data_IF_860150632172
#
_entry.id   IF_860150632172
#
_cell.length_a   1.000
_cell.length_b   1.000
_cell.length_c   1.000
_cell.angle_alpha   90.00
_cell.angle_beta   90.00
_cell.angle_gamma   90.00
#
_symmetry.space_group_name_H-M   'P 1'
#
loop_
_entity.id
_entity.type
_entity.pdbx_description
1 polymer ?
#
# COMPACT_ATOMS: atom_id res chain seq x y z
N UNK A 1 2.29 16.56 9.07
CA UNK A 1 1.13 16.35 9.21
C UNK A 1 1.39 14.92 8.25
N UNK A 2 -0.47 14.38 8.74
CA UNK A 2 -0.34 13.35 7.75
C UNK A 2 -1.53 13.19 6.99
N UNK A 3 -1.13 12.61 5.69
CA UNK A 3 -2.42 13.60 4.84
C UNK A 3 -3.67 12.64 4.58
N UNK A 4 -3.81 11.83 5.79
CA UNK A 4 -5.62 11.53 5.70
C UNK A 4 -5.17 9.89 5.28
N UNK A 5 -6.19 8.63 5.36
CA UNK A 5 -6.33 7.75 4.96
C UNK A 5 -6.15 7.63 3.36
N UNK A 6 -5.10 6.99 2.62
CA UNK A 6 -4.43 6.33 1.29
C UNK A 6 -5.56 5.81 0.11
N UNK A 7 -5.58 5.87 -0.77
CA UNK A 7 -6.00 5.08 -1.59
C UNK A 7 -6.21 3.58 -1.58
N UNK A 8 -4.65 3.40 -0.90
CA UNK A 8 -4.73 2.04 -0.46
C UNK A 8 -5.85 1.80 0.66
N UNK A 9 -5.71 2.51 1.34
CA UNK A 9 -6.82 1.47 2.28
C UNK A 9 -8.14 1.12 1.89
N UNK A 10 -8.66 2.12 0.98
CA UNK A 10 -10.06 1.75 -0.19
C UNK A 10 -9.59 0.07 -0.72
N UNK A 11 -8.56 0.56 -1.10
CA UNK A 11 -8.80 -0.36 -2.72
C UNK A 11 -8.33 -1.48 -1.68
N UNK A 12 -7.45 -1.80 -0.80
CA UNK A 12 -7.72 -3.26 0.27
C UNK A 12 -8.68 -3.43 0.93
N UNK A 13 -9.35 -2.52 1.45
CA UNK A 13 -10.82 -2.79 2.21
C UNK A 13 -11.69 -3.33 1.12
N UNK A 14 -11.47 -2.96 -0.20
CA UNK A 14 -12.69 -3.52 -0.93
C UNK A 14 -12.14 -4.65 -1.83
N UNK A 15 -10.80 -5.25 -1.76
CA UNK A 15 -10.69 -6.19 -2.38
C UNK A 15 -10.59 -7.49 -1.09
N UNK A 16 -10.81 -6.82 -0.31
CA UNK A 16 -11.00 -8.09 1.36
C UNK A 16 -9.44 -8.29 1.36
N UNK A 17 -8.45 -7.19 1.49
CA UNK A 17 -7.20 -7.88 1.90
C UNK A 17 -6.54 -7.48 2.74
N UNK A 18 -6.40 -8.07 3.78
CA UNK A 18 -5.96 -7.45 5.84
C UNK A 18 -3.88 -6.66 5.12
N UNK A 19 -3.89 -6.56 6.18
CA UNK A 19 -2.31 -6.02 6.30
C UNK A 19 -1.37 -7.48 6.70
N UNK A 20 -2.00 -8.46 7.01
CA UNK A 20 -1.15 -9.85 7.12
C UNK A 20 -1.02 -10.61 5.39
N UNK A 21 -2.47 -10.55 4.73
CA UNK A 21 -2.93 -11.58 3.70
C UNK A 21 -1.78 -10.16 3.03
N UNK A 22 -1.29 -8.88 2.70
CA UNK A 22 -0.41 -8.48 2.15
C UNK A 22 1.30 -8.52 2.03
N UNK A 23 1.27 -8.41 3.82
CA UNK A 23 2.40 -9.14 4.19
C UNK A 23 2.78 -10.20 3.91
N UNK A 24 2.35 -11.18 3.90
CA UNK A 24 2.37 -12.93 2.93
C UNK A 24 2.29 -13.22 1.69
N UNK A 25 2.07 -11.73 1.34
CA UNK A 25 2.11 -11.95 -0.36
C UNK A 25 3.16 -11.33 -0.90
N UNK A 26 4.13 -10.79 0.18
CA UNK A 26 5.20 -10.09 -0.50
C UNK A 26 6.28 -11.43 -0.06
N UNK A 27 7.35 -11.10 -1.23
CA UNK A 27 8.44 -11.70 -1.65
C UNK A 27 9.36 -11.17 -0.86
N UNK A 28 9.52 -9.81 -0.43
CA UNK A 28 10.32 -8.48 0.07
C UNK A 28 10.20 -8.55 1.40
N UNK A 29 10.84 -7.97 2.29
CA UNK A 29 10.80 -7.21 3.76
C UNK A 29 9.70 -6.26 3.55
N UNK A 30 8.71 -6.95 3.92
CA UNK A 30 7.49 -6.36 4.06
C UNK A 30 6.53 -6.13 5.57
N UNK A 31 6.71 -5.07 6.41
CA UNK A 31 5.83 -5.84 7.70
C UNK A 31 4.27 -5.03 7.67
N UNK A 32 3.84 -5.55 8.49
CA UNK A 32 2.10 -4.84 9.05
C UNK A 32 2.73 -4.00 9.25
N UNK A 33 3.46 -3.71 10.21
CA UNK A 33 3.84 -1.92 10.57
C UNK A 33 3.83 -1.16 9.26
N UNK A 34 4.47 -1.32 8.41
CA UNK A 34 4.67 -0.12 7.29
C UNK A 34 3.97 -0.58 6.52
N UNK A 35 3.01 -1.60 6.17
CA UNK A 35 1.61 -1.34 5.59
C UNK A 35 0.70 -0.20 6.11
N UNK A 36 0.59 -0.65 7.57
CA UNK A 36 -0.28 0.03 8.00
C UNK A 36 -0.80 1.54 7.96
N UNK A 37 1.05 2.29 8.06
CA UNK A 37 1.43 3.29 7.89
C UNK A 37 1.12 4.25 6.76
N UNK A 38 1.42 2.91 5.51
CA UNK A 38 0.59 3.45 4.42
C UNK A 38 -0.65 4.03 4.27
N UNK A 39 -1.42 2.97 4.88
CA UNK A 39 -3.13 2.91 4.91
C UNK A 39 -3.70 4.44 5.84
N UNK A 40 -2.80 4.76 6.83
CA UNK A 40 -3.00 5.91 7.20
C UNK A 40 -3.14 7.38 7.27
N UNK A 41 -2.00 7.26 6.18
CA UNK A 41 -1.50 8.42 5.85
C UNK A 41 -0.09 8.84 5.52
N UNK A 42 0.72 7.70 6.43
CA UNK A 42 2.32 8.50 6.44
C UNK A 42 2.60 8.34 5.30
N UNK A 43 3.64 9.08 5.06
CA UNK A 43 4.65 9.68 3.68
C UNK A 43 5.42 8.15 3.82
N UNK A 44 5.68 7.30 3.04
CA UNK A 44 6.52 5.87 2.79
C UNK A 44 7.28 6.42 1.57
N UNK A 45 8.32 5.72 2.13
CA UNK A 45 9.71 5.84 0.64
C UNK A 45 9.03 5.46 -0.64
N UNK A 46 9.85 5.50 -1.16
CA UNK A 46 9.68 5.15 -2.61
C UNK A 46 9.83 3.63 -2.77
N UNK A 47 10.76 2.92 -2.28
CA UNK A 47 10.84 1.38 -1.60
C UNK A 47 10.04 1.04 -1.34
N UNK A 48 9.72 1.71 0.02
CA UNK A 48 8.53 0.55 0.42
C UNK A 48 7.18 0.92 -0.25
N UNK A 49 7.12 1.98 -1.04
CA UNK A 49 5.70 2.40 -1.86
C UNK A 49 5.63 1.05 -2.76
N UNK A 50 6.84 0.73 -3.47
CA UNK A 50 6.92 0.08 -4.89
C UNK A 50 6.99 -1.67 -4.28
N UNK A 51 7.23 -1.88 -2.85
CA UNK A 51 7.25 -3.37 -2.19
C UNK A 51 5.56 -3.63 -1.96
N UNK A 52 4.64 -2.39 -1.75
CA UNK A 52 3.56 -2.54 -1.40
C UNK A 52 2.68 -2.93 -2.64
N UNK A 53 3.08 -2.30 -3.56
CA UNK A 53 2.48 -2.51 -5.09
C UNK A 53 2.85 -3.59 -5.15
N UNK A 54 4.14 -4.19 -5.35
CA UNK A 54 4.65 -5.44 -5.70
C UNK A 54 3.45 -6.94 -4.77
N UNK A 55 3.49 -6.39 -3.74
CA UNK A 55 2.92 -7.38 -2.98
C UNK A 55 1.07 -7.58 -3.25
N UNK A 56 0.98 -6.66 -3.37
CA UNK A 56 -0.80 -6.34 -3.92
C UNK A 56 -1.03 -7.04 -5.19
N UNK A 57 -0.07 -6.57 -6.35
CA UNK A 57 -0.19 -7.49 -7.34
C UNK A 57 0.21 -9.03 -7.18
N UNK A 58 0.72 -9.60 -6.65
CA UNK A 58 0.86 -10.50 -6.21
C UNK A 58 -0.23 -11.32 -5.64
N UNK A 59 -0.81 -10.79 -4.51
CA UNK A 59 -2.01 -10.95 -4.18
C UNK A 59 -3.00 -11.18 -4.83
N UNK A 60 -3.59 -10.32 -5.98
CA UNK A 60 -4.29 -10.50 -6.78
C UNK A 60 -3.90 -9.68 -8.08
N UNK A 61 -3.33 -10.94 -8.50
CA UNK A 61 -2.67 -10.87 -9.94
C UNK A 61 -3.68 -9.99 -11.16
N UNK A 62 -4.87 -9.95 -10.63
CA UNK A 62 -5.85 -9.54 -12.23
C UNK A 62 -5.59 -7.99 -12.20
N UNK A 63 -5.34 -7.48 -10.42
CA UNK A 63 -5.60 -5.96 -10.73
C UNK A 63 -3.90 -5.22 -11.65
N UNK A 64 -4.10 -3.90 -11.84
CA UNK A 64 -2.93 -3.54 -12.53
C UNK A 64 -2.80 -1.92 -12.01
N UNK A 65 -2.66 -2.29 -10.63
CA UNK A 65 -2.37 -0.84 -10.35
C UNK A 65 -1.14 0.03 -10.57
N UNK A 66 -1.05 1.42 -10.31
CA UNK A 66 0.39 2.06 -10.25
C UNK A 66 0.21 2.79 -8.67
N UNK A 67 1.58 3.57 -8.82
CA UNK A 67 1.73 4.00 -7.17
C UNK A 67 0.70 4.92 -6.75
N UNK A 68 0.68 5.74 -8.29
CA UNK A 68 -0.13 6.62 -8.25
C UNK A 68 -1.83 6.52 -7.87
N UNK A 69 -2.41 5.04 -8.06
CA UNK A 69 -3.52 4.84 -7.44
C UNK A 69 -3.51 4.23 -6.76
N UNK A 70 -2.29 4.03 -5.22
CA UNK A 70 -1.96 3.62 -4.31
C UNK A 70 -1.92 4.68 -3.24
N UNK A 71 -1.19 5.69 -3.88
CA UNK A 71 -0.61 6.83 -2.88
C UNK A 71 -0.84 8.10 -3.07
N UNK A 72 -1.53 8.98 -2.55
CA UNK A 72 -2.06 10.30 -3.01
C UNK A 72 -1.44 11.58 -1.85
N UNK A 73 0.19 11.69 -1.90
CA UNK A 73 0.27 12.62 -1.32
C UNK A 73 0.23 13.98 -1.11
N UNK A 74 -0.74 14.08 -0.98
CA UNK A 74 -1.10 16.10 -1.67
C UNK A 74 -0.01 16.55 -0.60
N UNK A 75 0.32 18.09 -0.72
CA UNK A 75 1.37 18.79 -0.23
C UNK A 75 2.62 18.77 -0.59
N UNK A 76 2.70 17.73 -1.53
CA UNK A 76 4.00 17.45 -1.85
C UNK A 76 4.66 18.13 -2.99
N UNK A 77 4.17 19.29 -2.92
CA UNK A 77 5.13 19.99 -4.72
C UNK A 77 6.36 20.33 -4.75
#
# INVERSE_FOLDING_TARGET
MEQGPQPLDEIMTRLGISNTDLALASKEQLTHKMINKGRGGRRLTFNIQTKILRALCAARPETHFTLKDLFNYEGNR
#
